data_IF_020298262144
#
_entry.id   IF_020298262144
#
_cell.length_a   1.000
_cell.length_b   1.000
_cell.length_c   1.000
_cell.angle_alpha   90.00
_cell.angle_beta   90.00
_cell.angle_gamma   90.00
#
_symmetry.space_group_name_H-M   'P 1'
#
loop_
_entity.id
_entity.type
_entity.pdbx_description
1 polymer ?
#
# COMPACT_ATOMS: atom_id res chain seq x y z
N UNK A 1 -5.25 14.05 -12.74
CA UNK A 1 -5.06 14.75 -11.64
C UNK A 1 -3.65 14.79 -11.30
N UNK A 2 -3.14 13.10 -10.87
CA UNK A 2 -1.37 13.47 -9.98
C UNK A 2 -0.39 13.65 -10.89
N UNK A 3 -0.57 13.24 -12.15
CA UNK A 3 0.66 13.15 -13.60
C UNK A 3 1.49 11.44 -12.46
N UNK A 4 1.04 10.78 -12.27
CA UNK A 4 2.06 9.65 -11.50
C UNK A 4 2.89 10.03 -10.91
N UNK A 5 2.43 11.28 -10.02
CA UNK A 5 3.07 11.41 -8.59
C UNK A 5 2.49 10.94 -7.53
N UNK A 6 3.26 9.57 -7.05
CA UNK A 6 2.76 8.89 -5.98
C UNK A 6 2.47 9.82 -4.03
N UNK A 7 4.01 10.80 -4.43
CA UNK A 7 3.49 11.46 -3.52
C UNK A 7 2.59 12.30 -3.17
N UNK A 8 2.26 13.34 -4.33
CA UNK A 8 0.89 14.07 -4.39
C UNK A 8 -0.74 13.03 -4.14
N UNK A 9 -1.13 12.19 -4.32
CA UNK A 9 -1.73 11.44 -4.48
C UNK A 9 -2.10 11.13 -2.99
N UNK A 10 -0.47 11.00 -2.34
CA UNK A 10 -0.57 10.13 -0.79
C UNK A 10 -0.95 11.73 0.17
N UNK A 11 -0.57 12.85 -0.70
CA UNK A 11 -0.83 14.21 0.59
C UNK A 11 -1.95 14.12 0.29
N UNK A 12 -3.15 14.17 -0.55
CA UNK A 12 -4.52 14.49 -0.92
C UNK A 12 -5.46 12.93 -0.19
N UNK A 13 -3.99 12.06 0.18
CA UNK A 13 -4.79 11.23 0.94
C UNK A 13 -5.75 10.10 0.25
N UNK A 14 -5.45 10.30 -1.26
CA UNK A 14 -6.28 9.53 -2.29
C UNK A 14 -6.45 7.86 -2.23
N UNK A 15 -7.13 7.63 -2.21
CA UNK A 15 -7.10 5.39 -2.57
C UNK A 15 -6.60 5.96 -3.80
N UNK A 16 -5.49 4.50 -4.29
CA UNK A 16 -4.93 4.44 -5.54
C UNK A 16 -4.90 3.16 -5.88
N UNK A 17 -5.20 2.55 -7.52
CA UNK A 17 -4.60 1.24 -7.85
C UNK A 17 -3.68 1.78 -8.93
N UNK A 18 -3.59 1.58 -10.48
CA UNK A 18 -2.65 2.22 -11.43
C UNK A 18 -1.88 3.34 -11.27
N UNK A 19 -0.72 3.31 -10.64
CA UNK A 19 0.47 4.41 -10.73
C UNK A 19 1.37 4.06 -11.46
N UNK A 20 1.83 4.39 -12.60
CA UNK A 20 3.21 3.91 -13.81
C UNK A 20 4.51 4.53 -12.67
N UNK A 21 5.39 3.77 -11.50
CA UNK A 21 6.57 4.67 -11.24
C UNK A 21 7.35 3.45 -10.58
N UNK A 22 8.34 3.55 -10.16
CA UNK A 22 9.35 2.68 -9.68
C UNK A 22 9.66 2.69 -7.91
N UNK A 23 9.99 1.74 -7.18
CA UNK A 23 9.94 1.59 -6.02
C UNK A 23 10.77 2.66 -5.51
N UNK A 24 10.82 3.21 -4.70
CA UNK A 24 11.82 4.40 -4.26
C UNK A 24 13.20 4.06 -3.76
N UNK A 25 14.05 5.02 -4.24
CA UNK A 25 15.57 4.45 -4.66
C UNK A 25 15.69 3.38 -5.50
N UNK A 26 14.89 2.73 -6.31
CA UNK A 26 15.43 1.33 -6.59
C UNK A 26 14.94 2.02 -8.36
N UNK A 27 15.46 1.25 -9.37
CA UNK A 27 15.01 1.21 -10.43
C UNK A 27 13.83 0.14 -11.00
N UNK A 28 13.41 -0.77 -9.83
CA UNK A 28 12.35 -1.65 -10.09
C UNK A 28 10.90 -0.74 -10.30
N UNK A 29 10.21 -2.05 -11.33
CA UNK A 29 8.39 -1.24 -11.43
C UNK A 29 7.91 -1.36 -10.32
N UNK A 30 7.28 -0.08 -9.67
CA UNK A 30 6.13 -0.59 -8.35
C UNK A 30 5.29 -1.57 -8.75
N UNK A 31 4.34 -2.45 -7.98
CA UNK A 31 3.41 -3.15 -8.51
C UNK A 31 2.15 -2.63 -8.91
N UNK A 32 1.93 -1.07 -8.60
CA UNK A 32 1.30 0.02 -9.02
C UNK A 32 1.05 0.13 -10.64
N UNK A 33 2.47 0.30 -11.25
CA UNK A 33 2.76 0.37 -12.38
C UNK A 33 2.32 -0.58 -13.52
N UNK A 34 2.03 -1.93 -12.33
CA UNK A 34 1.17 -3.28 -13.33
C UNK A 34 -0.12 -3.33 -12.89
N UNK A 35 -1.02 -2.30 -12.40
CA UNK A 35 -2.03 -2.37 -11.72
C UNK A 35 -2.34 -3.76 -10.76
N UNK A 36 -1.35 -4.46 -10.12
CA UNK A 36 -1.65 -4.97 -9.06
C UNK A 36 -0.94 -4.66 -7.52
N UNK A 37 -1.42 -3.54 -7.14
CA UNK A 37 -1.30 -3.19 -6.12
C UNK A 37 -2.45 -1.80 -5.73
N UNK A 38 -3.05 -1.72 -4.71
CA UNK A 38 -3.86 -0.77 -4.41
C UNK A 38 -3.31 -0.45 -2.90
N UNK A 39 -3.18 1.06 -2.71
CA UNK A 39 -3.08 1.64 -1.53
C UNK A 39 -4.78 2.57 -0.99
N UNK A 40 -4.85 2.47 -0.37
CA UNK A 40 -5.98 3.20 0.54
C UNK A 40 -6.11 3.90 1.66
N UNK A 41 -6.23 5.21 1.38
CA UNK A 41 -6.18 6.16 2.79
C UNK A 41 -5.30 6.36 3.08
N UNK A 42 -3.99 7.04 2.65
CA UNK A 42 -2.38 6.57 2.80
C UNK A 42 -2.29 7.91 4.37
N UNK A 43 -2.84 8.96 4.39
CA UNK A 43 -3.20 9.30 5.23
C UNK A 43 -3.69 9.18 7.00
N UNK A 44 -4.14 8.20 6.97
CA UNK A 44 -4.66 7.03 7.94
C UNK A 44 -4.42 6.08 8.44
N UNK A 45 -3.96 5.66 6.87
CA UNK A 45 -3.27 4.05 6.33
C UNK A 45 -1.30 4.58 6.31
N UNK A 46 -0.84 4.98 6.64
CA UNK A 46 0.45 5.69 6.52
C UNK A 46 1.73 4.19 6.17
N UNK A 47 2.75 4.67 5.21
CA UNK A 47 4.04 3.72 5.22
C UNK A 47 4.78 3.93 6.50
N UNK A 48 5.16 3.28 7.46
CA UNK A 48 6.62 3.38 8.69
C UNK A 48 7.35 2.98 8.40
N UNK A 49 8.56 3.17 8.41
CA UNK A 49 9.79 2.30 8.50
C UNK A 49 11.01 3.36 9.26
N UNK A 50 11.38 2.61 10.02
CA UNK A 50 12.62 3.89 10.96
C UNK A 50 12.34 5.26 11.67
N UNK A 51 11.03 4.99 12.23
CA UNK A 51 10.57 6.42 12.76
C UNK A 51 10.18 7.24 11.13
N UNK A 52 10.43 6.98 10.02
CA UNK A 52 10.04 7.53 9.05
C UNK A 52 8.45 7.46 8.57
N UNK A 53 7.48 7.95 8.56
CA UNK A 53 6.20 8.20 8.10
C UNK A 53 6.08 8.85 6.56
N UNK A 54 5.19 8.09 6.02
CA UNK A 54 4.97 8.89 4.82
C UNK A 54 3.85 8.77 4.45
N UNK A 55 2.37 9.18 3.79
CA UNK A 55 2.80 10.96 3.79
C UNK A 55 3.03 11.40 4.98
N UNK A 56 3.85 12.33 4.86
CA UNK A 56 4.42 13.83 5.91
C UNK A 56 2.73 13.68 6.72
N UNK A 57 3.04 14.37 8.25
CA UNK A 57 2.21 14.03 8.80
C UNK A 57 1.05 13.57 9.15
N UNK A 58 1.04 12.50 8.60
CA UNK A 58 0.04 11.10 9.07
C UNK A 58 0.29 10.40 10.44
N UNK A 59 -0.78 10.41 10.63
CA UNK A 59 -0.91 9.61 12.05
C UNK A 59 -1.77 8.05 11.79
N UNK A 60 -1.15 7.16 12.51
CA UNK A 60 -1.50 5.46 12.59
C UNK A 60 -2.35 5.44 13.76
N UNK A 61 -4.19 5.68 13.90
CA UNK A 61 -4.57 5.89 14.91
C UNK A 61 -5.18 4.78 14.75
N UNK A 62 -5.52 3.32 15.67
CA UNK A 62 -6.14 2.29 15.50
C UNK A 62 -7.43 2.29 15.58
N UNK A 63 -7.75 3.49 16.51
CA UNK A 63 -9.33 3.72 16.70
C UNK A 63 -9.52 4.64 16.13
N UNK A 64 -8.91 5.35 14.90
CA UNK A 64 -9.82 6.00 14.07
C UNK A 64 -10.52 5.22 12.96
N UNK A 65 -11.70 5.80 12.22
CA UNK A 65 -13.16 4.90 11.49
C UNK A 65 -11.55 4.68 9.95
N UNK A 66 -11.79 3.83 9.07
CA UNK A 66 -11.16 3.37 8.29
C UNK A 66 -9.67 3.17 8.32
N UNK A 67 -8.97 3.31 9.15
CA UNK A 67 -7.92 3.06 9.53
C UNK A 67 -7.78 1.78 9.44
N UNK A 68 -6.96 0.30 9.29
CA UNK A 68 -6.64 -0.87 8.39
C UNK A 68 -5.63 -1.27 9.53
N UNK A 69 -6.54 -2.52 9.90
CA UNK A 69 -5.94 -3.10 11.29
C UNK A 69 -5.18 -4.57 10.53
N UNK A 70 -5.19 -5.74 11.28
CA UNK A 70 -4.76 -7.14 10.90
C UNK A 70 -6.45 -7.62 10.91
N UNK A 71 -7.05 -7.38 11.36
CA UNK A 71 -8.47 -7.97 11.69
C UNK A 71 -9.37 -6.89 11.01
N UNK A 72 -9.42 -6.09 10.18
CA UNK A 72 -9.80 -5.55 9.60
C UNK A 72 -10.55 -6.89 8.40
N UNK A 73 -11.84 -6.22 7.88
CA UNK A 73 -12.60 -7.20 7.09
C UNK A 73 -11.81 -7.24 5.79
N UNK A 74 -10.99 -5.80 5.31
CA UNK A 74 -10.43 -5.86 4.17
C UNK A 74 -9.26 -6.57 3.87
N UNK A 75 -8.25 -6.34 5.02
CA UNK A 75 -7.36 -7.20 5.28
C UNK A 75 -7.77 -9.21 5.22
N UNK A 76 -8.59 -9.20 5.72
CA UNK A 76 -9.20 -10.76 5.71
C UNK A 76 -9.87 -10.61 4.29
N UNK A 77 -10.16 -10.44 3.71
CA UNK A 77 -10.67 -10.78 2.30
C UNK A 77 -9.69 -10.49 0.92
N UNK A 78 -9.17 -9.67 1.37
CA UNK A 78 -7.60 -9.12 0.34
C UNK A 78 -7.01 -10.62 0.42
N UNK A 79 -6.49 -11.01 1.37
CA UNK A 79 -6.07 -12.31 2.10
C UNK A 79 -6.59 -13.43 1.36
N UNK A 80 -7.96 -13.82 1.72
CA UNK A 80 -8.49 -14.95 1.01
C UNK A 80 -8.05 -14.84 -0.20
N UNK A 81 -8.16 -13.85 -1.31
CA UNK A 81 -8.09 -13.82 -2.74
C UNK A 81 -6.29 -13.58 -3.34
N UNK A 82 -5.44 -14.21 -2.35
CA UNK A 82 -4.18 -14.05 -2.50
C UNK A 82 -3.69 -12.81 -2.53
N UNK A 83 -3.94 -11.97 -1.63
CA UNK A 83 -3.04 -10.70 -1.60
C UNK A 83 -2.59 -10.56 -0.62
N UNK A 84 -1.38 -10.09 -0.40
CA UNK A 84 -0.37 -9.79 0.71
C UNK A 84 -0.93 -8.31 1.15
N UNK A 85 -0.88 -8.16 2.42
CA UNK A 85 -0.95 -6.59 2.88
C UNK A 85 0.78 -6.23 3.44
N UNK A 86 1.03 -5.03 3.25
CA UNK A 86 2.08 -3.83 3.83
C UNK A 86 2.12 -4.24 5.15
N UNK A 87 1.20 -3.80 6.15
CA UNK A 87 0.95 -4.09 7.54
C UNK A 87 1.53 -5.59 7.76
N UNK A 88 1.16 -6.63 6.98
CA UNK A 88 1.90 -7.60 7.51
C UNK A 88 3.56 -7.68 7.54
N UNK A 89 3.91 -6.94 7.21
CA UNK A 89 6.39 -6.79 7.02
C UNK A 89 6.46 -6.90 8.06
N UNK A 90 7.96 -7.22 7.91
CA UNK A 90 8.25 -7.39 9.13
C UNK A 90 9.67 -6.05 9.05
N UNK A 91 10.03 -5.78 8.21
CA UNK A 91 11.16 -4.59 7.95
C UNK A 91 10.64 -2.81 7.98
N UNK A 92 9.68 -2.84 7.44
CA UNK A 92 8.54 -1.46 7.52
C UNK A 92 7.43 -2.04 7.67
N UNK A 93 6.12 -0.97 7.89
CA UNK A 93 4.77 -0.92 7.93
C UNK A 93 4.37 -0.81 6.66
N UNK A 94 3.41 -1.13 5.92
CA UNK A 94 3.00 0.00 4.72
C UNK A 94 1.50 -0.60 4.87
N UNK A 95 0.71 0.47 5.62
CA UNK A 95 -0.89 0.10 6.39
C UNK A 95 -1.82 0.16 5.02
N UNK A 96 -1.32 1.25 3.84
CA UNK A 96 -2.03 1.21 3.07
C UNK A 96 -1.97 0.74 1.73
N UNK A 97 -0.94 0.17 1.80
CA UNK A 97 -0.70 -1.14 0.83
C UNK A 97 -1.62 -2.40 0.57
N UNK A 98 -2.17 -2.70 -0.39
CA UNK A 98 -2.04 -4.17 -0.60
C UNK A 98 -1.82 -4.55 -2.28
N UNK A 99 -0.59 -5.38 -2.46
CA UNK A 99 -0.25 -6.28 -3.96
C UNK A 99 -0.52 -7.62 -3.98
N UNK A 100 -1.11 -8.13 -5.54
CA UNK A 100 -1.08 -9.30 -5.98
C UNK A 100 0.56 -9.95 -6.76
N UNK A 101 0.82 -11.05 -5.93
CA UNK A 101 1.94 -11.55 -6.40
C UNK A 101 1.55 -12.24 -7.41
N UNK A 102 2.14 -12.38 -8.48
CA UNK A 102 1.45 -12.90 -9.62
C UNK A 102 2.97 -14.45 -9.03
N UNK A 103 2.23 -15.45 -8.84
CA UNK A 103 3.09 -17.00 -9.39
C UNK A 103 3.11 -17.08 -10.67
N UNK A 104 3.82 -17.12 -11.39
CA UNK A 104 4.11 -17.99 -12.58
C UNK A 104 3.34 -19.48 -12.01
N UNK A 105 2.58 -19.85 -12.53
CA UNK A 105 1.80 -21.31 -12.67
C UNK A 105 2.87 -22.05 -13.14
N UNK A 106 3.28 -23.05 -12.52
CA UNK A 106 4.13 -23.68 -13.48
C UNK A 106 2.69 -24.30 -14.42
N UNK A 107 3.23 -24.40 -15.64
CA UNK A 107 2.44 -25.16 -16.57
C UNK A 107 2.70 -26.77 -16.34
N UNK A 108 1.34 -27.29 -15.52
CA UNK A 108 1.12 -28.98 -15.74
C UNK A 108 1.54 -29.32 -17.45
#
# INVERSE_FOLDING_TARGET
>A
EYKWSDEKSMQDNNSSGFNYRFISGSKILSKHASGLAIDINPKQNPYIKNGIISPAGSVYDIDAEGTITSDSPIVVEFKKRGWTWGGDWKSLKDYQHFQKNLSVGKQD
#
